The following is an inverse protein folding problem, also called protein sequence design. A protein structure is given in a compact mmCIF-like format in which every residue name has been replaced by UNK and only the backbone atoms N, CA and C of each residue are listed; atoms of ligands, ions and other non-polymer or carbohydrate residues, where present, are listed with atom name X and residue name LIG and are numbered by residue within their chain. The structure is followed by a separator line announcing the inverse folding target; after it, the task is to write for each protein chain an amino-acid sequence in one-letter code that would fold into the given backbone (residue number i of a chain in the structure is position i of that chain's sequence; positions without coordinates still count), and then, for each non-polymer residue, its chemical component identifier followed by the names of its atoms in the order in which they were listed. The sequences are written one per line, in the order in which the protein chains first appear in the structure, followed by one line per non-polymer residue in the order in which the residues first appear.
data_IF_602014727326
#
_entry.id   IF_602014727326
#
_cell.length_a   1.000
_cell.length_b   1.000
_cell.length_c   1.000
_cell.angle_alpha   90.00
_cell.angle_beta   90.00
_cell.angle_gamma   90.00
#
_symmetry.space_group_name_H-M   'P 1'
#
loop_
_entity.id
_entity.type
_entity.pdbx_description
1 polymer ?
#
# COMPACT_ATOMS: atom_id res chain seq x y z
N UNK A 1 0.85 -17.20 23.16
CA UNK A 1 1.48 -18.09 23.76
C UNK A 1 1.54 -19.04 23.17
N UNK A 2 2.47 -19.56 23.19
CA UNK A 2 2.87 -21.85 22.41
C UNK A 2 2.38 -22.22 23.97
N UNK A 3 0.86 -23.09 23.26
CA UNK A 3 0.38 -23.86 23.88
C UNK A 3 0.62 -24.98 24.66
N UNK A 4 2.32 -25.13 24.69
CA UNK A 4 2.82 -26.34 25.88
C UNK A 4 4.32 -25.52 25.96
N UNK A 5 4.37 -24.64 25.43
CA UNK A 5 5.71 -23.71 25.94
C UNK A 5 5.52 -22.14 26.29
N UNK A 6 5.10 -21.88 27.51
CA UNK A 6 5.06 -20.38 28.14
C UNK A 6 6.63 -19.89 27.36
N UNK A 7 7.69 -19.99 26.91
CA UNK A 7 9.11 -19.40 26.92
C UNK A 7 8.66 -18.91 25.74
N UNK A 8 8.31 -19.77 24.39
CA UNK A 8 7.88 -19.22 23.28
C UNK A 8 6.74 -18.44 22.93
N UNK A 9 6.94 -17.51 21.76
CA UNK A 9 6.16 -16.45 21.68
C UNK A 9 5.58 -16.59 20.18
N UNK A 10 4.72 -16.91 19.62
CA UNK A 10 3.63 -16.77 18.40
C UNK A 10 3.57 -15.51 17.92
N UNK A 11 3.53 -15.51 16.69
CA UNK A 11 3.56 -13.93 16.06
C UNK A 11 2.63 -14.96 14.98
N UNK A 12 1.62 -13.57 14.84
CA UNK A 12 0.59 -13.37 14.28
C UNK A 12 0.74 -12.45 13.01
N UNK A 13 0.52 -13.35 11.44
CA UNK A 13 0.77 -12.69 10.34
C UNK A 13 -0.73 -12.73 9.32
N UNK A 14 -1.52 -11.83 9.04
CA UNK A 14 -2.08 -11.90 7.56
C UNK A 14 -1.05 -11.96 6.37
N UNK A 15 -2.08 -12.35 5.40
CA UNK A 15 -1.42 -12.52 4.33
C UNK A 15 -1.54 -11.14 3.65
N UNK A 16 0.15 -10.79 3.45
CA UNK A 16 -0.38 -9.35 2.73
C UNK A 16 -0.44 -9.23 1.26
N UNK A 17 -0.49 -10.23 0.45
CA UNK A 17 -0.93 -10.20 -0.66
C UNK A 17 -2.16 -10.01 -0.53
N UNK A 18 -3.04 -10.84 0.19
CA UNK A 18 -4.45 -10.47 0.48
C UNK A 18 -5.18 -9.42 0.81
N UNK A 19 -4.01 -8.67 2.03
CA UNK A 19 -4.54 -7.74 2.49
C UNK A 19 -4.08 -6.19 1.85
N UNK A 20 -3.27 -6.29 0.69
CA UNK A 20 -2.92 -5.40 -0.49
C UNK A 20 -4.20 -5.35 -1.50
N UNK A 21 -5.01 -6.37 -1.50
CA UNK A 21 -5.76 -6.73 -2.62
C UNK A 21 -7.24 -6.31 -2.13
N UNK A 22 -7.35 -6.26 -1.20
CA UNK A 22 -8.59 -5.59 -0.16
C UNK A 22 -8.32 -3.90 -0.26
N UNK A 23 -7.31 -3.49 -0.06
CA UNK A 23 -7.00 -2.17 0.22
C UNK A 23 -7.38 -1.52 -1.60
N UNK A 24 -6.57 -2.41 -2.26
CA UNK A 24 -7.11 -1.58 -3.82
C UNK A 24 -8.64 -2.00 -4.06
N UNK A 25 -8.88 -3.00 -3.77
CA UNK A 25 -11.01 -3.10 -3.97
C UNK A 25 -11.36 -2.25 -3.08
N UNK A 26 -11.26 -1.77 -2.10
CA UNK A 26 -11.88 -0.52 -1.21
C UNK A 26 -11.62 0.53 -1.53
N UNK A 27 -10.49 1.09 -1.79
CA UNK A 27 -10.01 2.22 -2.70
C UNK A 27 -10.70 2.43 -3.86
N UNK A 28 -11.07 1.68 -4.99
CA UNK A 28 -11.67 1.83 -6.13
C UNK A 28 -12.89 1.67 -5.21
N UNK A 29 -13.38 0.96 -4.71
CA UNK A 29 -15.42 0.70 -4.30
C UNK A 29 -16.01 1.74 -3.43
N UNK A 30 -15.20 2.53 -2.94
CA UNK A 30 -15.43 3.43 -2.27
C UNK A 30 -14.74 4.94 -1.65
N UNK A 31 -13.54 4.42 -1.79
CA UNK A 31 -11.88 5.48 -1.74
C UNK A 31 -11.86 5.20 -0.01
N UNK A 32 -10.82 6.66 0.23
CA UNK A 32 -10.12 6.51 1.43
C UNK A 32 -10.44 7.97 1.96
N UNK A 33 -10.91 7.91 3.30
CA UNK A 33 -10.82 9.37 4.14
C UNK A 33 -9.56 9.27 5.15
N UNK A 34 -8.45 10.54 5.02
CA UNK A 34 -7.44 11.03 5.81
C UNK A 34 -6.78 11.93 5.66
N UNK A 35 -6.57 12.58 7.21
CA UNK A 35 -6.47 13.83 7.03
C UNK A 35 -7.49 14.83 6.74
N UNK A 36 -8.25 14.53 6.12
CA UNK A 36 -9.60 15.00 5.71
C UNK A 36 -9.82 15.03 4.20
N UNK A 37 -8.38 14.64 3.84
CA UNK A 37 -8.87 14.71 2.32
C UNK A 37 -9.51 13.26 1.84
N UNK A 38 -10.54 13.11 0.49
CA UNK A 38 -10.64 11.96 -0.26
C UNK A 38 -9.58 11.37 -0.94
N UNK A 39 -9.60 9.92 -1.22
CA UNK A 39 -8.65 9.63 -2.00
C UNK A 39 -9.83 7.97 -2.68
N UNK A 40 -10.08 8.47 -3.91
CA UNK A 40 -10.36 7.40 -4.91
C UNK A 40 -10.13 7.45 -5.99
N UNK A 41 -11.09 6.76 -7.01
CA UNK A 41 -10.56 6.10 -8.44
C UNK A 41 -10.35 7.28 -9.20
N UNK A 42 -11.22 8.52 -8.72
CA UNK A 42 -10.97 9.30 -9.99
C UNK A 42 -8.89 10.60 -10.31
N UNK A 43 -8.82 10.31 -9.02
CA UNK A 43 -7.72 10.51 -9.51
C UNK A 43 -6.48 9.21 -10.24
N UNK A 44 -6.82 8.00 -10.73
CA UNK A 44 -6.63 7.33 -11.51
C UNK A 44 -7.23 7.22 -12.88
N UNK A 45 -8.35 7.40 -12.81
CA UNK A 45 -8.90 7.40 -14.09
C UNK A 45 -8.78 9.27 -14.84
N UNK A 46 -8.46 9.84 -13.81
CA UNK A 46 -7.63 11.15 -14.54
C UNK A 46 -6.18 10.97 -14.95
N UNK A 47 -5.60 10.51 -14.73
CA UNK A 47 -4.28 10.05 -14.81
C UNK A 47 -4.11 8.86 -16.10
N UNK A 48 -5.32 8.10 -16.31
CA UNK A 48 -5.58 7.45 -17.54
C UNK A 48 -5.94 8.54 -18.50
N UNK A 49 -6.59 9.78 -18.64
CA UNK A 49 -6.92 10.33 -19.57
C UNK A 49 -6.20 10.94 -20.42
N UNK A 50 -5.05 11.22 -19.03
CA UNK A 50 -3.54 12.32 -19.57
C UNK A 50 -2.52 11.60 -20.11
N UNK A 51 -2.74 9.79 -20.47
CA UNK A 51 -2.08 9.17 -21.75
C UNK A 51 -2.02 9.92 -22.99
N UNK A 52 -1.27 10.56 -23.03
CA UNK A 52 -1.05 11.21 -24.57
C UNK A 52 -0.24 10.06 -25.10
N UNK A 53 -0.26 9.84 -26.70
CA UNK A 53 0.08 8.20 -27.15
C UNK A 53 1.34 8.14 -27.01
N UNK A 54 2.41 8.42 -27.09
CA UNK A 54 4.08 7.81 -26.97
C UNK A 54 4.50 8.16 -25.99
N UNK A 55 4.53 9.26 -24.86
CA UNK A 55 5.31 9.80 -23.85
C UNK A 55 4.62 9.28 -22.63
N UNK A 56 4.03 8.13 -22.01
CA UNK A 56 3.45 8.38 -21.00
C UNK A 56 3.83 7.69 -19.50
N UNK A 57 4.15 8.81 -18.06
CA UNK A 57 4.83 8.91 -17.65
C UNK A 57 4.07 7.39 -16.43
N UNK A 58 2.80 7.06 -16.56
CA UNK A 58 1.90 6.07 -16.43
C UNK A 58 1.87 4.52 -17.16
N UNK A 59 3.15 4.13 -17.97
CA UNK A 59 2.94 3.02 -18.61
C UNK A 59 2.16 1.78 -18.14
N UNK A 60 1.96 1.34 -17.33
CA UNK A 60 1.65 -0.10 -16.31
C UNK A 60 -0.06 0.31 -16.05
N UNK A 61 -0.85 1.36 -15.66
CA UNK A 61 -2.13 1.51 -15.44
C UNK A 61 -3.29 1.49 -16.47
N UNK A 62 -3.96 0.57 -16.30
CA UNK A 62 -4.49 0.54 -17.32
C UNK A 62 -6.25 0.61 -17.11
N UNK A 63 -7.24 0.61 -18.02
CA UNK A 63 -8.67 0.47 -18.14
C UNK A 63 -8.80 -1.06 -16.82
N UNK A 64 -8.05 -2.00 -17.28
CA UNK A 64 -8.65 -3.07 -16.03
C UNK A 64 -8.26 -3.16 -15.52
N UNK A 65 -7.11 -2.10 -14.50
CA UNK A 65 -6.86 -1.28 -13.34
C UNK A 65 -7.73 -1.12 -12.51
N UNK A 66 -8.94 -0.37 -13.22
CA UNK A 66 -10.01 0.75 -12.13
C UNK A 66 -11.34 -0.75 -12.74
N UNK A 67 -11.63 -1.03 -13.73
CA UNK A 67 -12.51 -1.90 -13.85
C UNK A 67 -12.40 -3.48 -13.11
N UNK A 68 -12.56 -3.36 -12.19
CA UNK A 68 -12.04 -4.72 -11.98
C UNK A 68 -13.53 -5.47 -11.03
N UNK A 69 -13.75 -6.36 -12.15
CA UNK A 69 -14.85 -7.05 -11.86
C UNK A 69 -14.51 -9.03 -11.67
N UNK A 70 -15.34 -9.36 -11.31
CA UNK A 70 -15.04 -10.89 -11.27
C UNK A 70 -13.65 -11.20 -10.75
N UNK A 71 -13.21 -12.19 -11.49
CA UNK A 71 -11.44 -12.85 -11.31
C UNK A 71 -10.45 -11.71 -11.14
N UNK A 72 -10.78 -10.76 -11.86
CA UNK A 72 -10.01 -9.74 -11.56
C UNK A 72 -10.17 -8.99 -10.11
N UNK A 73 -10.58 -9.07 -9.03
CA UNK A 73 -10.80 -8.49 -7.91
C UNK A 73 -9.75 -9.38 -7.22
N UNK A 74 -9.72 -10.76 -7.64
CA UNK A 74 -8.45 -11.67 -6.88
C UNK A 74 -6.90 -11.43 -7.34
N UNK A 75 -7.10 -10.61 -8.44
CA UNK A 75 -5.26 -10.45 -9.18
C UNK A 75 -4.17 -9.37 -8.16
N UNK A 76 -3.80 -9.76 -7.38
CA UNK A 76 -2.58 -9.22 -6.86
C UNK A 76 -1.73 -8.59 -7.35
N UNK A 77 -1.55 -8.61 -8.42
CA UNK A 77 -0.58 -7.72 -9.67
C UNK A 77 -1.03 -6.57 -10.09
N UNK A 78 -2.83 -6.35 -10.21
CA UNK A 78 -3.39 -5.27 -10.20
C UNK A 78 -3.20 -4.46 -8.98
N UNK A 79 -3.03 -5.21 -7.90
CA UNK A 79 -3.43 -4.10 -6.73
C UNK A 79 -1.74 -3.64 -6.39
N UNK A 80 -0.50 -4.36 -6.77
CA UNK A 80 0.72 -4.08 -6.72
C UNK A 80 1.07 -3.02 -7.79
N UNK A 81 0.54 -2.88 -9.27
CA UNK A 81 0.50 -1.92 -9.81
C UNK A 81 -0.23 -0.78 -9.67
N UNK A 82 -1.01 -0.96 -9.41
CA UNK A 82 -2.00 0.66 -9.02
C UNK A 82 -1.61 1.47 -7.72
N UNK A 83 -1.16 0.65 -6.48
CA UNK A 83 -0.21 0.76 -5.82
C UNK A 83 1.21 1.54 -5.73
N UNK A 84 2.07 1.17 -6.94
CA UNK A 84 3.15 1.61 -7.65
C UNK A 84 3.92 2.82 -7.22
N UNK A 85 5.12 3.00 -6.92
CA UNK A 85 5.82 4.04 -6.37
C UNK A 85 5.62 4.80 -8.12
N UNK A 86 5.86 4.49 -9.18
CA UNK A 86 5.75 4.73 -10.33
C UNK A 86 4.23 5.47 -10.63
N UNK A 87 3.46 5.18 -10.07
CA UNK A 87 1.93 5.96 -10.27
C UNK A 87 2.28 6.65 -9.31
N UNK A 88 2.73 6.61 -8.23
CA UNK A 88 2.53 7.95 -6.95
C UNK A 88 3.36 9.44 -8.08
N UNK A 89 4.79 8.72 -8.84
CA UNK A 89 5.31 9.89 -9.18
C UNK A 89 4.89 10.49 -9.88
N UNK A 90 4.06 9.48 -10.89
CA UNK A 90 3.02 10.28 -11.62
C UNK A 90 1.97 11.46 -11.07
N UNK A 91 1.89 10.80 -10.14
CA UNK A 91 0.40 11.47 -10.01
C UNK A 91 1.17 13.49 -9.24
N UNK A 92 2.05 13.31 -8.48
CA UNK A 92 3.48 13.81 -8.12
C UNK A 92 3.87 14.83 -8.94
N UNK A 93 3.72 14.10 -10.40
CA UNK A 93 4.49 14.98 -11.32
C UNK A 93 3.12 16.23 -11.66
N UNK A 94 1.79 15.44 -11.94
CA UNK A 94 0.76 15.88 -12.83
C UNK A 94 0.64 17.16 -11.61
N UNK A 95 0.35 16.71 -9.84
CA UNK A 95 0.04 17.96 -8.92
C UNK A 95 0.79 18.99 -9.51
N UNK A 96 2.40 19.18 -9.26
CA UNK A 96 3.39 20.06 -9.88
C UNK A 96 3.12 20.64 -10.56
N UNK A 97 2.81 20.20 -11.97
CA UNK A 97 2.65 21.01 -12.64
C UNK A 97 1.27 21.91 -13.16
N UNK A 98 0.69 21.64 -11.75
CA UNK A 98 -0.52 22.39 -11.98
C UNK A 98 -1.85 21.91 -12.33
N UNK A 99 -2.00 20.11 -12.91
CA UNK A 99 -2.60 19.76 -13.50
C UNK A 99 -4.25 19.34 -12.90
N UNK A 100 -5.57 20.55 -13.38
CA UNK A 100 -6.48 20.33 -12.48
C UNK A 100 -7.24 19.30 -11.79
N UNK A 101 -7.64 18.74 -10.86
CA UNK A 101 -7.59 17.44 -10.30
C UNK A 101 -6.53 17.01 -9.81
N UNK A 102 -5.34 16.75 -9.48
CA UNK A 102 -4.59 16.38 -8.81
C UNK A 102 -4.30 17.59 -7.51
N UNK A 103 -4.97 18.72 -6.94
CA UNK A 103 -4.47 19.58 -5.74
C UNK A 103 -4.26 18.96 -4.55
N UNK A 104 -4.66 17.61 -4.30
CA UNK A 104 -4.19 16.67 -3.08
C UNK A 104 -3.30 15.60 -3.69
N UNK A 105 -2.64 15.84 -4.91
CA UNK A 105 -1.61 15.61 -4.67
C UNK A 105 -0.01 14.61 -4.09
N UNK A 106 -0.27 15.45 -3.06
CA UNK A 106 0.88 14.87 -1.93
C UNK A 106 0.35 13.98 -0.87
N UNK A 107 -0.80 14.12 -0.67
CA UNK A 107 -1.89 12.64 -0.29
C UNK A 107 -1.81 11.68 -0.84
N UNK A 108 -2.12 11.37 -2.02
CA UNK A 108 -2.10 10.61 -2.82
C UNK A 108 -0.94 10.00 -3.34
N UNK A 109 0.15 10.63 -3.28
CA UNK A 109 1.28 10.03 -3.59
C UNK A 109 1.84 9.30 -2.46
N UNK A 110 1.86 10.06 -0.89
CA UNK A 110 2.25 9.60 0.12
C UNK A 110 1.25 7.91 0.30
N UNK A 111 0.19 8.06 0.52
CA UNK A 111 -0.94 6.73 0.49
C UNK A 111 -0.44 5.73 -0.76
N UNK A 112 0.24 6.35 -1.71
CA UNK A 112 0.74 4.74 -2.77
C UNK A 112 1.49 4.35 -2.84
N UNK A 113 3.03 5.58 -2.54
CA UNK A 113 4.13 4.97 -2.30
C UNK A 113 4.18 4.33 -0.94
N UNK A 114 3.62 4.54 -0.09
CA UNK A 114 3.39 3.78 1.65
C UNK A 114 2.81 2.45 1.33
N UNK A 115 1.84 1.95 0.40
CA UNK A 115 1.83 0.88 0.27
C UNK A 115 2.55 -0.11 -0.82
N UNK A 116 3.46 0.61 -1.53
CA UNK A 116 4.20 0.14 -2.45
C UNK A 116 5.79 -0.24 -0.82
N UNK A 117 5.87 0.39 -0.49
CA UNK A 117 7.18 0.43 0.36
C UNK A 117 6.55 -0.85 1.12
N UNK A 118 5.60 -0.84 1.99
CA UNK A 118 4.89 -1.63 2.63
C UNK A 118 4.73 -3.28 2.16
N UNK A 119 4.30 -3.18 1.24
CA UNK A 119 3.94 -4.79 -0.13
C UNK A 119 5.62 -5.20 0.14
N UNK A 120 6.75 -3.85 -0.38
CA UNK A 120 7.91 -4.51 -0.79
C UNK A 120 8.56 -4.97 0.30
N UNK A 121 8.69 -4.85 1.47
CA UNK A 121 8.64 -5.06 2.54
C UNK A 121 8.48 -6.74 3.36
N UNK A 122 7.05 -6.56 3.16
CA UNK A 122 6.51 -8.05 3.34
C UNK A 122 6.80 -8.91 2.21
N UNK A 123 7.23 -8.55 0.82
CA UNK A 123 7.42 -9.35 0.11
C UNK A 123 8.84 -9.64 -0.70
N UNK A 124 9.72 -9.38 -0.18
CA UNK A 124 11.11 -9.45 -0.31
C UNK A 124 11.91 -11.14 -0.12
N UNK A 125 12.73 -11.13 -1.36
CA UNK A 125 13.07 -12.37 -1.31
C UNK A 125 14.84 -12.98 -1.39
N UNK A 126 15.13 -12.02 -1.62
CA UNK A 126 16.47 -11.90 -1.63
C UNK A 126 17.26 -11.15 -0.04
N UNK A 127 18.42 -10.87 0.16
CA UNK A 127 19.28 -10.16 1.29
C UNK A 127 19.06 -8.64 0.80
N UNK A 128 19.70 -8.17 -0.42
CA UNK A 128 19.93 -7.26 -1.13
C UNK A 128 19.19 -6.77 -2.45
N UNK A 129 18.49 -6.15 -2.57
CA UNK A 129 17.45 -5.65 -3.57
C UNK A 129 18.02 -4.22 -4.76
N UNK A 130 16.69 -4.03 -5.47
CA UNK A 130 16.83 -2.44 -5.95
C UNK A 130 16.91 -1.15 -5.08
N UNK A 131 16.20 -1.81 -4.06
CA UNK A 131 15.67 -0.88 -3.01
C UNK A 131 15.55 -1.01 -1.93
N UNK A 132 15.51 -0.45 -0.71
CA UNK A 132 16.18 -1.03 0.75
C UNK A 132 15.18 -1.22 1.22
N UNK A 133 13.58 -0.82 0.86
CA UNK A 133 12.39 -1.54 1.40
C UNK A 133 12.46 -2.54 1.11
N UNK A 134 12.63 -3.23 -0.07
CA UNK A 134 12.58 -4.65 -1.04
C UNK A 134 13.83 -5.49 -0.53
N UNK A 135 14.73 -4.63 -0.05
CA UNK A 135 15.92 -6.04 1.05
C UNK A 135 14.92 -6.68 2.02
N UNK A 136 15.51 -7.83 2.11
CA UNK A 136 15.23 -8.85 3.41
C UNK A 136 15.24 -7.88 4.45
N UNK A 137 14.13 -8.32 5.45
CA UNK A 137 14.23 -7.23 6.82
C UNK A 137 15.08 -7.35 7.72
N UNK A 138 15.67 -6.31 8.24
CA UNK A 138 16.60 -6.10 8.82
C UNK A 138 18.02 -5.36 8.24
N UNK A 139 18.34 -5.86 7.46
CA UNK A 139 19.25 -5.29 6.56
C UNK A 139 19.40 -3.50 6.73
N UNK A 140 17.87 -2.98 6.08
CA UNK A 140 18.20 -1.84 6.32
C UNK A 140 16.98 -1.01 7.61
N UNK A 141 17.61 -1.70 9.04
CA UNK A 141 16.49 -1.91 9.74
C UNK A 141 15.65 -0.90 10.35
N UNK A 142 16.35 0.30 10.49
CA UNK A 142 15.74 1.50 10.48
C UNK A 142 14.50 2.64 9.53
N UNK A 143 15.12 2.06 8.68
CA UNK A 143 14.31 2.60 7.27
C UNK A 143 13.02 2.39 7.17
N UNK A 144 13.07 0.08 7.48
CA UNK A 144 11.96 -0.72 7.02
C UNK A 144 11.32 -0.21 8.47
N UNK A 145 11.54 -0.28 9.58
CA UNK A 145 10.86 -0.37 11.01
C UNK A 145 10.15 1.23 10.18
N UNK A 146 10.66 2.16 9.82
CA UNK A 146 9.67 3.81 9.95
C UNK A 146 8.93 3.41 8.92
N UNK A 147 8.76 3.04 8.10
CA UNK A 147 7.66 2.28 7.01
C UNK A 147 6.79 1.48 7.71
N UNK A 148 7.21 0.51 8.54
CA UNK A 148 5.88 0.21 8.99
C UNK A 148 5.54 0.59 10.25
N UNK A 149 5.88 1.55 11.64
CA UNK A 149 5.37 3.21 11.89
C UNK A 149 4.86 3.53 11.12
N UNK A 150 5.02 4.39 9.75
CA UNK A 150 4.01 5.09 8.81
C UNK A 150 2.92 4.28 7.98
N UNK A 151 2.75 3.46 7.86
CA UNK A 151 2.42 2.58 7.89
C UNK A 151 0.84 2.06 8.60
N UNK A 152 1.20 1.80 10.05
CA UNK A 152 0.31 1.53 10.97
C UNK A 152 -0.45 2.73 11.42
N UNK A 153 0.51 3.99 11.28
CA UNK A 153 -0.10 4.88 11.57
C UNK A 153 -0.99 5.45 10.72
N UNK A 154 -0.77 5.33 9.60
CA UNK A 154 -1.77 5.55 8.26
C UNK A 154 -3.01 4.52 8.23
N UNK A 155 -2.92 3.38 8.59
CA UNK A 155 -4.13 2.61 8.99
C UNK A 155 -4.48 2.30 9.42
N UNK A 156 -4.28 2.70 10.88
CA UNK A 156 -5.29 2.98 11.90
C UNK A 156 -6.03 4.33 11.99
N UNK A 157 -6.04 5.34 11.32
CA UNK A 157 -6.06 6.47 11.44
C UNK A 157 -7.24 6.98 9.99
N UNK A 158 -7.15 6.26 8.94
CA UNK A 158 -7.96 6.58 7.83
C UNK A 158 -8.83 5.59 8.20
N UNK A 159 -10.38 6.23 6.99
CA UNK A 159 -11.49 5.50 7.20
C UNK A 159 -11.79 5.29 5.77
N UNK A 160 -12.06 3.80 5.57
CA UNK A 160 -12.97 3.69 4.28
C UNK A 160 -14.30 4.47 4.29
N UNK A 161 -14.23 5.49 3.10
CA UNK A 161 -15.52 6.14 3.24
C UNK A 161 -17.32 5.55 3.37
N UNK A 162 -17.81 6.16 4.31
CA UNK A 162 -18.74 5.27 4.67
C UNK A 162 -18.83 4.38 5.26
N UNK A 163 -17.36 4.23 5.99
CA UNK A 163 -17.48 3.51 7.14
C UNK A 163 -16.67 4.07 8.38
N UNK A 164 -17.32 3.84 10.02
CA UNK A 164 -16.93 4.41 10.73
C UNK A 164 -15.74 3.47 11.87
N UNK A 165 -15.70 2.05 11.53
CA UNK A 165 -15.16 1.13 12.10
C UNK A 165 -13.75 0.64 11.24
N UNK A 166 -12.47 0.20 11.74
CA UNK A 166 -11.38 -0.25 11.12
C UNK A 166 -11.81 -1.59 10.51
N UNK A 167 -11.98 -1.82 9.28
CA UNK A 167 -12.03 -3.28 8.20
C UNK A 167 -11.36 -4.31 8.61
N UNK A 168 -11.13 -5.48 8.63
CA UNK A 168 -10.60 -6.65 8.78
C UNK A 168 -9.21 -6.10 8.50
N UNK A 169 -8.97 -5.54 6.99
CA UNK A 169 -7.63 -5.59 6.04
C UNK A 169 -6.84 -4.40 6.89
N UNK A 170 -7.48 -3.22 7.48
CA UNK A 170 -6.84 -2.65 8.29
C UNK A 170 -6.03 -3.11 9.74
N UNK A 171 -7.06 -3.87 10.17
CA UNK A 171 -6.49 -4.45 11.01
C UNK A 171 -5.24 -5.68 11.15
N UNK A 172 -5.22 -6.66 9.59
CA UNK A 172 -4.44 -7.59 9.52
C UNK A 172 -3.44 -7.06 8.72
N UNK A 173 -3.40 -5.47 8.66
CA UNK A 173 -1.87 -4.40 7.99
C UNK A 173 -1.32 -4.01 9.56
N UNK A 174 -2.25 -3.37 10.42
CA UNK A 174 -1.56 -3.00 11.69
C UNK A 174 -0.89 -4.58 12.35
N UNK A 175 -1.68 -5.53 12.61
CA UNK A 175 -0.84 -6.43 13.20
C UNK A 175 0.11 -7.03 12.35
N UNK A 176 -0.28 -6.88 11.02
CA UNK A 176 1.71 -7.41 10.26
C UNK A 176 2.81 -6.32 11.15
N UNK A 177 2.49 -5.07 11.26
CA UNK A 177 3.37 -4.08 10.92
C UNK A 177 3.70 -4.03 12.61
N UNK A 178 3.41 -4.32 13.82
CA UNK A 178 3.66 -4.42 14.72
C UNK A 178 4.69 -5.93 15.27
N UNK A 179 3.73 -7.36 14.34
CA UNK A 179 4.42 -8.36 14.71
C UNK A 179 6.40 -9.05 14.04
N UNK A 180 6.31 -7.95 12.54
CA UNK A 180 7.25 -8.69 11.88
C UNK A 180 8.59 -8.19 12.70
N UNK A 181 8.42 -6.86 13.54
CA UNK A 181 9.69 -6.10 14.40
C UNK A 181 10.16 -7.11 15.87
N UNK A 182 8.53 -7.62 15.93
CA UNK A 182 8.44 -8.45 16.86
C UNK A 182 9.35 -9.99 17.09
N UNK A 183 9.27 -10.71 15.76
CA UNK A 183 9.50 -11.85 15.47
C UNK A 183 10.90 -11.82 14.97
N UNK A 184 11.35 -10.94 14.25
CA UNK A 184 12.71 -10.68 14.37
C UNK A 184 13.99 -10.34 15.45
N UNK A 185 13.29 -9.75 16.39
CA UNK A 185 13.82 -9.23 17.52
C UNK A 185 14.00 -10.86 18.57
N UNK A 186 12.54 -11.33 18.05
CA UNK A 186 13.20 -12.42 18.90
C UNK A 186 14.24 -13.68 18.53
N UNK A 187 13.97 -13.78 16.97
CA UNK A 187 14.67 -14.62 16.43
C UNK A 187 16.24 -14.61 16.26
N UNK A 188 17.01 -13.04 16.84
CA UNK A 188 18.20 -12.63 17.07
C UNK A 188 18.44 -13.11 18.55
#
# INVERSE_FOLDING_TARGET
MHPSNNLLQVYIFADAPHMLKLAKNHLLDHGFVYCGNIIDKKCFVLLLKLRVKDLTIVHKLTKQHLHVVGTGRQKVKFAAQLFSHTNAKAIKTCGKNGIAGFENWETLFYVLDLFDKWFDIFNSRTKYAKYAEAHAFGIEMEKQCKVLREMNKFITSMRVCGRNKLLPFQKGISLCCQSLPGLFKHLK
#
